data_IF_003991940428
#
_entry.id   IF_003991940428
#
_cell.length_a   1.000
_cell.length_b   1.000
_cell.length_c   1.000
_cell.angle_alpha   90.00
_cell.angle_beta   90.00
_cell.angle_gamma   90.00
#
_symmetry.space_group_name_H-M   'P 1'
#
loop_
_entity.id
_entity.type
_entity.pdbx_description
1 polymer ?
#
# COMPACT_ATOMS: atom_id res chain seq x y z
N UNK A 1 15.30 -29.17 16.01
CA UNK A 1 14.59 -27.58 16.57
C UNK A 1 14.70 -26.54 16.31
N UNK A 2 15.94 -26.24 15.64
CA UNK A 2 16.05 -24.82 15.61
C UNK A 2 15.01 -24.10 14.43
N UNK A 3 14.70 -24.73 13.56
CA UNK A 3 14.19 -23.85 12.36
C UNK A 3 12.64 -23.30 13.28
N UNK A 4 12.22 -24.00 14.06
CA UNK A 4 10.84 -23.12 14.80
C UNK A 4 11.12 -22.04 14.95
N UNK A 5 12.28 -22.48 16.32
CA UNK A 5 12.56 -21.37 17.29
C UNK A 5 12.84 -19.98 16.51
N UNK A 6 13.76 -20.19 15.44
CA UNK A 6 13.71 -18.94 14.54
C UNK A 6 13.13 -18.53 13.77
N UNK A 7 11.95 -19.68 13.46
CA UNK A 7 10.66 -19.03 12.63
C UNK A 7 9.60 -17.96 13.63
N UNK A 8 9.66 -18.69 15.05
CA UNK A 8 8.43 -17.91 15.87
C UNK A 8 9.22 -16.63 16.31
N UNK A 9 10.64 -16.34 16.14
CA UNK A 9 11.21 -15.30 16.51
C UNK A 9 11.30 -13.95 15.82
N UNK A 10 10.79 -14.55 14.15
CA UNK A 10 11.04 -13.87 13.41
C UNK A 10 9.61 -13.10 13.00
N UNK A 11 8.56 -14.05 13.52
CA UNK A 11 7.51 -13.72 13.72
C UNK A 11 6.86 -12.61 14.96
N UNK A 12 7.75 -12.96 16.31
CA UNK A 12 7.46 -12.38 17.51
C UNK A 12 8.55 -10.86 17.06
N UNK A 13 9.26 -10.64 15.88
CA UNK A 13 10.05 -9.59 15.83
C UNK A 13 9.41 -8.71 15.12
N UNK A 14 8.33 -9.18 13.23
CA UNK A 14 7.74 -8.77 12.61
C UNK A 14 6.21 -8.06 13.45
N UNK A 15 5.93 -8.87 14.34
CA UNK A 15 4.49 -8.07 14.91
C UNK A 15 5.16 -7.31 15.69
N UNK A 16 5.86 -7.46 16.64
CA UNK A 16 6.34 -6.01 17.31
C UNK A 16 6.51 -4.84 16.49
N UNK A 17 7.57 -5.14 14.90
CA UNK A 17 7.80 -4.04 14.67
C UNK A 17 6.52 -3.38 13.93
N UNK A 18 5.50 -4.05 13.91
CA UNK A 18 4.27 -3.51 12.98
C UNK A 18 3.40 -2.92 14.06
N UNK A 19 3.60 -3.54 15.27
CA UNK A 19 2.72 -2.88 16.03
C UNK A 19 3.57 -1.37 16.88
N UNK A 20 5.10 -1.17 16.88
CA UNK A 20 5.29 -0.11 16.87
C UNK A 20 5.38 0.86 16.20
N UNK A 21 5.51 0.30 14.70
CA UNK A 21 5.23 1.52 13.95
C UNK A 21 3.59 2.36 13.93
N UNK A 22 2.81 1.33 14.06
CA UNK A 22 1.51 1.89 14.09
C UNK A 22 1.03 2.25 15.90
N UNK A 23 1.81 2.12 16.39
CA UNK A 23 1.44 2.71 17.51
C UNK A 23 2.40 4.04 17.74
N UNK A 24 3.83 4.12 16.74
CA UNK A 24 4.47 5.23 17.11
C UNK A 24 3.88 6.26 16.36
N UNK A 25 3.01 6.40 15.08
CA UNK A 25 2.53 7.02 13.85
C UNK A 25 0.85 7.48 14.76
N UNK A 26 0.04 6.65 15.23
CA UNK A 26 -1.02 6.97 16.43
C UNK A 26 -0.51 7.92 17.97
N UNK A 27 0.58 7.40 18.05
CA UNK A 27 1.51 8.62 19.48
C UNK A 27 1.79 10.25 18.55
N UNK A 28 2.25 10.23 17.54
CA UNK A 28 3.02 11.23 17.07
C UNK A 28 1.66 12.84 17.11
N UNK A 29 0.51 12.22 16.41
CA UNK A 29 -0.71 13.06 16.82
C UNK A 29 -1.46 13.27 18.59
N UNK A 30 -1.26 12.39 19.25
CA UNK A 30 -2.08 12.28 20.10
C UNK A 30 -1.09 13.19 21.02
N UNK A 31 0.39 12.67 20.60
CA UNK A 31 1.29 13.23 21.98
C UNK A 31 1.81 14.92 21.32
N UNK A 32 1.54 15.57 20.31
CA UNK A 32 1.57 16.61 19.95
C UNK A 32 0.47 17.51 20.59
N UNK A 33 -1.23 16.80 20.91
CA UNK A 33 -2.23 17.39 21.15
C UNK A 33 -2.26 17.48 22.74
N UNK A 34 -1.02 16.36 23.46
CA UNK A 34 -0.69 16.30 25.16
C UNK A 34 -0.06 16.85 25.50
N UNK A 35 0.78 17.85 24.64
CA UNK A 35 2.46 18.94 25.01
C UNK A 35 1.57 20.22 25.70
N UNK A 36 0.48 21.10 25.27
CA UNK A 36 -0.37 21.82 26.00
C UNK A 36 -0.58 21.52 27.17
N UNK A 37 -1.20 20.11 27.81
CA UNK A 37 -1.66 19.28 28.89
C UNK A 37 -0.96 19.11 29.81
N UNK A 38 0.54 18.93 29.59
CA UNK A 38 1.98 18.36 30.11
C UNK A 38 2.24 20.11 30.64
N UNK A 39 2.32 21.18 30.07
CA UNK A 39 2.91 22.04 30.43
C UNK A 39 1.95 23.14 31.22
N UNK A 40 0.65 22.70 31.31
CA UNK A 40 -0.37 23.49 32.27
C UNK A 40 -0.30 22.77 33.11
N UNK A 41 0.17 21.26 33.25
CA UNK A 41 0.54 20.44 34.15
C UNK A 41 1.72 20.73 35.11
N UNK A 42 2.60 21.16 34.67
CA UNK A 42 3.84 21.57 34.72
C UNK A 42 3.77 23.03 36.08
N UNK A 43 2.87 24.01 35.38
CA UNK A 43 2.86 25.19 35.15
C UNK A 43 2.04 25.30 36.82
N UNK A 44 0.73 24.42 36.41
CA UNK A 44 0.05 24.12 38.04
C UNK A 44 0.81 23.99 39.63
N UNK A 45 1.69 22.48 39.01
CA UNK A 45 2.15 22.30 40.30
C UNK A 45 3.40 22.85 40.63
N UNK A 46 3.88 23.80 39.88
CA UNK A 46 4.90 25.09 39.89
C UNK A 46 4.00 26.18 41.06
N UNK A 47 3.47 26.50 40.43
CA UNK A 47 2.36 27.40 41.32
C UNK A 47 1.70 26.96 42.67
N UNK A 48 1.56 25.56 42.73
CA UNK A 48 0.96 24.61 44.19
C UNK A 48 2.33 24.88 44.95
N UNK A 49 3.48 25.37 45.06
CA UNK A 49 4.68 25.23 46.04
C UNK A 49 4.93 26.37 46.42
N UNK A 50 4.63 27.50 45.59
CA UNK A 50 4.90 28.46 45.81
C UNK A 50 3.52 30.16 46.51
N UNK A 51 2.57 29.34 46.42
CA UNK A 51 1.43 30.31 46.38
C UNK A 51 0.94 29.76 47.75
N UNK A 52 0.45 30.90 48.62
CA UNK A 52 -1.23 31.11 49.37
C UNK A 52 -1.78 29.80 49.15
N UNK A 53 -2.51 30.09 48.18
CA UNK A 53 -3.63 28.74 47.81
C UNK A 53 -3.41 27.63 47.38
N UNK A 54 -2.64 26.87 48.01
CA UNK A 54 -2.00 25.60 47.41
C UNK A 54 -3.44 24.56 46.91
N UNK A 55 -4.21 24.70 48.38
CA UNK A 55 -5.47 23.36 47.37
C UNK A 55 -6.13 23.96 46.32
N UNK A 56 -6.35 25.38 46.00
CA UNK A 56 -6.65 25.58 44.50
C UNK A 56 -6.05 24.91 43.51
N UNK A 57 -4.67 25.61 43.17
CA UNK A 57 -3.69 24.89 42.69
C UNK A 57 -3.64 23.16 42.32
N UNK A 58 -3.66 22.67 43.55
CA UNK A 58 -3.90 21.43 43.25
C UNK A 58 -4.99 20.45 42.72
N UNK A 59 -6.05 20.87 42.77
CA UNK A 59 -6.92 21.15 42.15
C UNK A 59 -7.74 21.04 40.77
N UNK A 60 -6.70 22.44 40.44
CA UNK A 60 -6.65 22.79 39.14
C UNK A 60 -5.69 21.41 38.27
N UNK A 61 -4.60 21.35 38.64
CA UNK A 61 -3.59 20.63 38.36
C UNK A 61 -4.28 19.11 38.08
N UNK A 62 -5.64 18.19 39.27
CA UNK A 62 -5.84 17.35 39.13
C UNK A 62 -7.28 17.01 38.29
N UNK A 63 -7.93 18.37 37.07
CA UNK A 63 -8.69 18.27 36.28
C UNK A 63 -8.15 17.71 35.29
N UNK A 64 -7.04 17.93 34.34
CA UNK A 64 -5.96 17.65 32.99
C UNK A 64 -6.58 15.82 33.74
N UNK A 65 -5.97 15.44 34.70
CA UNK A 65 -5.75 14.31 35.09
C UNK A 65 -6.80 12.79 35.08
N UNK A 66 -7.90 13.82 35.49
CA UNK A 66 -9.42 13.42 35.46
C UNK A 66 -9.85 13.34 34.01
N UNK A 67 -9.64 14.56 33.35
CA UNK A 67 -9.82 14.19 31.67
C UNK A 67 -8.86 13.00 31.16
N UNK A 68 -7.82 12.83 31.12
CA UNK A 68 -6.82 12.11 30.44
C UNK A 68 -7.35 10.45 30.77
N UNK A 69 -7.75 10.27 32.24
CA UNK A 69 -8.52 9.02 32.60
C UNK A 69 -9.95 8.57 32.23
N UNK A 70 -10.69 9.50 31.99
CA UNK A 70 -11.72 9.43 31.63
C UNK A 70 -12.07 9.74 30.12
N UNK A 71 -11.58 10.06 29.37
CA UNK A 71 -10.69 9.89 27.79
C UNK A 71 -10.15 8.40 27.48
N UNK A 72 -9.43 8.10 28.17
CA UNK A 72 -8.64 6.91 27.95
C UNK A 72 -10.22 5.66 27.95
N UNK A 73 -10.69 5.97 29.52
CA UNK A 73 -11.40 5.19 29.68
C UNK A 73 -12.32 4.73 28.61
N UNK A 74 -13.02 5.95 27.97
CA UNK A 74 -13.95 5.93 27.07
C UNK A 74 -13.55 5.55 25.37
N UNK A 75 -12.64 5.82 25.26
CA UNK A 75 -11.42 4.55 24.38
C UNK A 75 -11.51 3.27 24.29
N UNK A 76 -11.24 2.90 25.82
CA UNK A 76 -10.86 1.29 26.01
C UNK A 76 -12.39 0.87 25.47
N UNK A 77 -13.10 1.42 26.14
CA UNK A 77 -14.52 0.94 26.15
C UNK A 77 -15.15 1.37 24.62
N UNK A 78 -15.09 1.79 24.08
CA UNK A 78 -15.88 2.14 22.47
C UNK A 78 -14.85 1.10 21.70
N UNK A 79 -13.67 1.38 21.48
CA UNK A 79 -12.59 1.03 20.64
C UNK A 79 -12.11 -0.84 20.88
N UNK A 80 -12.34 -1.12 21.95
CA UNK A 80 -11.61 -2.72 22.28
C UNK A 80 -10.19 -2.73 22.09
N UNK A 81 -9.91 -1.70 21.80
CA UNK A 81 -8.02 -1.58 21.38
C UNK A 81 -6.80 -1.40 22.79
N UNK A 82 -6.29 -2.48 22.02
CA UNK A 82 -4.91 -2.38 23.50
C UNK A 82 -4.27 -1.33 23.41
N UNK A 83 -4.11 -1.27 21.77
CA UNK A 83 -2.71 0.14 21.48
C UNK A 83 -3.22 1.96 22.27
N UNK A 84 -4.93 1.26 22.63
CA UNK A 84 -5.27 2.50 22.86
C UNK A 84 -4.78 3.04 24.39
N UNK A 85 -5.29 1.80 25.47
CA UNK A 85 -5.09 2.09 26.59
C UNK A 85 -2.97 2.23 26.85
N UNK A 86 -2.40 1.71 26.10
CA UNK A 86 -0.89 1.76 26.16
C UNK A 86 -0.95 3.46 25.95
N UNK A 87 -1.69 4.30 24.92
CA UNK A 87 -1.65 5.67 24.46
C UNK A 87 -1.93 6.26 25.91
N UNK A 88 -2.95 5.91 26.19
CA UNK A 88 -3.29 6.61 27.56
C UNK A 88 -2.61 6.64 28.75
N UNK A 89 -1.67 5.26 28.68
CA UNK A 89 -0.68 4.76 29.88
C UNK A 89 0.35 5.98 29.87
N UNK A 90 0.73 6.46 28.50
CA UNK A 90 1.77 7.18 28.22
C UNK A 90 1.28 8.43 28.14
N UNK A 91 0.60 9.31 27.85
CA UNK A 91 0.04 10.52 27.93
C UNK A 91 0.05 10.54 29.83
N UNK A 92 -0.49 9.70 30.45
CA UNK A 92 -0.60 10.01 31.96
C UNK A 92 0.84 9.74 32.85
N UNK A 93 2.06 9.12 32.27
CA UNK A 93 3.02 8.95 32.76
C UNK A 93 3.47 10.26 32.08
N UNK A 94 3.34 10.67 31.05
CA UNK A 94 4.38 11.99 30.71
C UNK A 94 3.41 13.27 31.26
N UNK A 95 2.30 13.58 31.68
CA UNK A 95 1.38 14.43 32.89
C UNK A 95 2.24 14.72 33.77
N UNK A 96 2.47 13.14 34.42
CA UNK A 96 2.94 12.63 35.72
C UNK A 96 4.68 13.01 36.06
N UNK A 97 4.95 13.37 35.25
CA UNK A 97 6.67 13.79 34.85
C UNK A 97 6.48 15.33 34.73
N UNK A 98 5.57 15.83 33.45
CA UNK A 98 5.26 17.33 33.48
C UNK A 98 5.12 18.26 35.41
N UNK A 99 4.54 17.15 35.85
CA UNK A 99 3.60 17.84 37.27
C UNK A 99 5.02 17.14 38.36
N UNK A 100 5.63 16.78 38.25
CA UNK A 100 6.71 16.53 39.12
C UNK A 100 7.95 17.44 38.97
N UNK A 101 8.20 18.10 37.27
CA UNK A 101 9.47 18.58 36.88
C UNK A 101 8.56 20.30 37.10
N UNK A 102 7.39 20.23 37.60
CA UNK A 102 6.77 21.59 38.27
C UNK A 102 7.22 21.71 39.64
N UNK A 103 6.81 20.27 40.16
CA UNK A 103 7.00 20.71 41.90
C UNK A 103 8.70 20.84 42.03
N UNK A 104 9.87 21.06 41.23
CA UNK A 104 11.50 21.14 41.44
C UNK A 104 11.26 22.66 40.91
N UNK A 105 10.55 23.16 40.25
CA UNK A 105 10.41 23.90 39.26
C UNK A 105 10.52 24.89 40.09
N UNK A 106 11.11 26.31 40.40
CA UNK A 106 10.99 27.54 40.90
C UNK A 106 11.15 28.79 40.15
N UNK A 107 10.03 29.15 40.14
CA UNK A 107 9.42 30.51 39.38
C UNK A 107 10.49 31.44 39.16
N UNK A 108 11.03 31.91 40.47
CA UNK A 108 11.73 32.93 40.71
C UNK A 108 13.52 33.13 40.05
N UNK A 109 13.51 31.99 39.22
CA UNK A 109 14.56 31.47 38.67
C UNK A 109 14.68 32.02 37.14
N UNK A 110 14.53 32.96 36.54
CA UNK A 110 14.39 32.81 34.88
C UNK A 110 14.63 31.64 34.14
N UNK A 111 15.91 31.53 34.42
CA UNK A 111 16.48 30.59 33.85
C UNK A 111 15.78 28.81 33.86
N UNK A 112 14.92 28.80 34.71
CA UNK A 112 14.23 27.63 34.87
C UNK A 112 13.19 28.03 33.64
N UNK A 113 12.30 29.13 33.59
CA UNK A 113 11.26 29.41 32.33
C UNK A 113 11.85 28.97 31.11
N UNK A 114 13.07 29.54 30.80
CA UNK A 114 13.78 29.09 29.67
C UNK A 114 14.41 28.01 29.29
N UNK A 115 15.15 27.02 30.10
CA UNK A 115 15.54 25.56 30.03
C UNK A 115 14.49 24.74 30.37
N UNK A 116 13.40 24.94 31.03
CA UNK A 116 12.67 23.92 30.88
C UNK A 116 11.49 23.41 29.75
N UNK A 117 11.14 24.45 29.42
CA UNK A 117 10.14 24.22 27.48
C UNK A 117 10.97 23.81 26.86
N UNK A 118 12.17 24.14 27.13
CA UNK A 118 13.78 23.70 25.85
C UNK A 118 13.94 22.50 25.99
N UNK A 119 14.02 21.83 26.98
CA UNK A 119 14.41 20.71 27.75
C UNK A 119 13.20 19.48 26.96
N UNK A 120 12.21 20.00 27.38
CA UNK A 120 10.82 19.23 27.36
C UNK A 120 10.66 18.94 25.86
N UNK A 121 11.13 20.15 25.16
CA UNK A 121 11.02 20.03 23.12
C UNK A 121 12.05 19.22 22.96
N UNK A 122 13.21 19.14 23.55
CA UNK A 122 14.28 18.24 22.93
C UNK A 122 14.04 16.93 23.36
N UNK A 123 13.49 16.78 24.73
CA UNK A 123 13.30 15.15 24.90
C UNK A 123 12.10 14.80 23.73
N UNK A 124 11.43 15.65 23.44
CA UNK A 124 10.66 15.18 21.77
C UNK A 124 11.11 14.89 20.57
N UNK A 125 12.02 16.51 20.35
CA UNK A 125 12.85 16.15 19.04
C UNK A 125 13.65 15.18 18.95
N UNK A 126 14.60 14.91 20.31
CA UNK A 126 15.36 13.85 19.66
C UNK A 126 15.18 12.67 19.08
N UNK A 127 14.18 11.61 19.92
CA UNK A 127 13.58 11.17 18.93
C UNK A 127 12.90 10.59 17.80
N UNK A 128 12.22 11.80 17.77
CA UNK A 128 11.51 12.44 16.48
C UNK A 128 12.70 12.33 15.55
N UNK A 129 13.59 12.63 15.37
CA UNK A 129 14.77 13.62 14.46
C UNK A 129 15.35 11.91 14.42
N UNK A 130 15.70 11.22 15.56
CA UNK A 130 16.75 9.73 15.65
C UNK A 130 15.38 9.01 14.47
N UNK A 131 14.41 8.83 14.76
CA UNK A 131 13.40 8.06 14.43
C UNK A 131 13.31 8.35 12.98
N UNK A 132 13.10 9.49 12.26
CA UNK A 132 13.49 10.48 11.19
C UNK A 132 14.11 9.64 10.33
N UNK A 133 15.59 9.94 10.84
CA UNK A 133 16.89 9.33 10.01
C UNK A 133 17.93 8.39 10.06
N UNK A 134 16.68 7.53 11.10
CA UNK A 134 17.20 5.80 11.17
C UNK A 134 16.12 5.13 10.02
N UNK A 135 16.97 4.49 9.13
CA UNK A 135 16.82 3.80 7.70
C UNK A 135 15.79 2.58 8.43
N UNK A 136 15.96 1.95 9.44
CA UNK A 136 14.90 1.32 10.18
C UNK A 136 13.21 1.51 10.45
N UNK A 137 13.06 2.67 9.91
CA UNK A 137 11.72 3.51 10.31
C UNK A 137 11.21 3.41 8.75
N UNK A 138 11.81 3.57 8.04
CA UNK A 138 11.72 3.78 5.97
C UNK A 138 10.51 2.41 5.82
N UNK A 139 9.97 3.26 4.98
CA UNK A 139 8.65 2.20 4.96
C UNK A 139 8.98 1.99 3.43
N UNK A 140 8.65 0.22 3.24
CA UNK A 140 9.12 -0.44 2.50
C UNK A 140 8.19 0.47 1.12
N UNK A 141 8.89 0.43 -0.16
CA UNK A 141 8.23 1.04 -1.23
C UNK A 141 7.55 0.19 -1.90
N UNK A 142 7.26 -0.91 -2.28
CA UNK A 142 6.71 -2.26 -2.92
C UNK A 142 6.53 -3.51 -1.88
N UNK A 143 5.55 -4.03 -1.87
CA UNK A 143 5.11 -5.52 -1.23
C UNK A 143 5.55 -6.45 -2.25
N UNK A 144 6.21 -7.65 -1.91
CA UNK A 144 7.31 -9.05 -2.38
C UNK A 144 6.41 -9.89 -1.57
N UNK A 145 5.46 -10.91 -2.57
CA UNK A 145 5.59 -11.87 -2.06
C UNK A 145 5.75 -13.60 -2.72
N UNK A 146 6.78 -14.12 -2.34
CA UNK A 146 7.07 -15.16 -2.99
C UNK A 146 6.50 -16.79 -2.46
N UNK A 147 5.27 -17.17 -3.82
CA UNK A 147 4.98 -18.42 -2.98
C UNK A 147 5.41 -19.61 -3.90
N UNK A 148 5.47 -20.67 -3.64
CA UNK A 148 4.96 -21.89 -4.56
C UNK A 148 4.31 -21.71 -5.64
N UNK A 149 4.62 -22.14 -7.10
CA UNK A 149 3.43 -22.39 -7.70
C UNK A 149 2.73 -23.39 -7.04
N UNK A 150 1.38 -22.89 -7.18
CA UNK A 150 0.67 -24.37 -6.85
C UNK A 150 0.48 -25.28 -8.23
N UNK A 151 1.02 -25.65 -8.51
CA UNK A 151 1.28 -27.03 -9.57
C UNK A 151 0.24 -27.88 -9.09
N UNK A 152 0.27 -28.45 -7.80
CA UNK A 152 -0.93 -29.78 -7.45
C UNK A 152 -1.51 -29.73 -6.03
N UNK A 153 -2.27 -28.52 -5.95
CA UNK A 153 -2.95 -28.90 -4.63
C UNK A 153 -4.59 -28.05 -4.52
N UNK A 154 -5.69 -28.78 -4.96
CA UNK A 154 -6.73 -28.44 -4.69
C UNK A 154 -7.68 -29.41 -5.97
N UNK A 155 -8.39 -30.57 -5.67
CA UNK A 155 -8.97 -30.83 -6.75
C UNK A 155 -10.80 -30.30 -7.21
N UNK A 156 -10.47 -29.49 -8.19
CA UNK A 156 -11.45 -28.85 -8.66
C UNK A 156 -11.01 -27.89 -9.88
N UNK A 157 -11.23 -28.18 -11.27
CA UNK A 157 -11.86 -28.14 -12.17
C UNK A 157 -10.64 -26.78 -12.83
N UNK A 158 -9.60 -26.40 -12.65
CA UNK A 158 -8.47 -25.30 -12.79
C UNK A 158 -7.05 -26.21 -13.65
N UNK A 159 -7.25 -27.75 -12.91
CA UNK A 159 -6.00 -28.28 -13.86
C UNK A 159 -5.33 -28.44 -14.92
N UNK A 160 -6.56 -28.70 -15.46
CA UNK A 160 -6.08 -28.70 -17.21
C UNK A 160 -5.72 -27.32 -17.80
N UNK A 161 -6.09 -26.09 -17.02
CA UNK A 161 -5.01 -25.00 -17.43
C UNK A 161 -3.94 -24.74 -17.38
N UNK A 162 -3.48 -24.36 -16.12
CA UNK A 162 -2.31 -24.65 -15.39
C UNK A 162 -1.05 -25.47 -15.94
N UNK A 163 -1.56 -26.97 -16.31
CA UNK A 163 -0.64 -28.06 -16.69
C UNK A 163 -0.93 -27.64 -18.81
N UNK A 164 -1.58 -27.20 -18.43
CA UNK A 164 -1.81 -26.72 -20.16
C UNK A 164 -0.57 -26.00 -20.95
N UNK A 165 -0.84 -24.75 -20.11
CA UNK A 165 0.29 -24.07 -19.81
C UNK A 165 1.25 -24.07 -19.62
N UNK A 166 1.59 -24.36 -18.29
CA UNK A 166 3.07 -24.81 -18.04
C UNK A 166 3.71 -25.95 -19.38
N UNK A 167 3.20 -26.59 -19.81
CA UNK A 167 3.26 -27.62 -20.94
C UNK A 167 3.54 -26.68 -22.44
N UNK A 168 2.91 -25.32 -22.71
CA UNK A 168 3.03 -24.33 -23.61
C UNK A 168 3.76 -23.14 -23.80
N UNK A 169 4.53 -22.83 -22.68
CA UNK A 169 5.21 -21.17 -21.78
C UNK A 169 6.00 -21.51 -20.93
N UNK A 170 7.26 -20.94 -20.91
CA UNK A 170 7.94 -21.13 -20.10
C UNK A 170 8.01 -20.17 -18.35
N UNK A 171 7.44 -18.82 -18.96
CA UNK A 171 7.11 -18.21 -17.74
C UNK A 171 5.89 -17.23 -18.38
N UNK A 172 4.90 -16.26 -17.42
CA UNK A 172 4.06 -16.07 -17.67
C UNK A 172 4.13 -14.09 -16.72
N UNK A 173 3.96 -13.24 -17.24
CA UNK A 173 4.18 -11.72 -16.14
C UNK A 173 2.26 -11.15 -16.22
N UNK A 174 2.26 -11.56 -15.73
CA UNK A 174 1.00 -10.01 -15.35
C UNK A 174 0.89 -8.97 -15.08
N UNK A 175 1.46 -8.23 -15.74
CA UNK A 175 1.31 -6.61 -15.49
C UNK A 175 -0.24 -6.17 -15.23
N UNK A 176 -0.36 -5.09 -14.04
CA UNK A 176 -1.74 -4.30 -14.53
C UNK A 176 -1.28 -3.18 -13.50
N UNK A 177 -1.81 -1.86 -14.00
CA UNK A 177 -2.09 -0.83 -13.45
C UNK A 177 -3.46 -0.37 -12.87
N UNK A 178 -3.48 0.02 -11.78
CA UNK A 178 -5.09 0.52 -11.34
C UNK A 178 -5.04 2.10 -10.56
N UNK A 179 -5.97 2.76 -10.17
CA UNK A 179 -6.26 3.70 -9.44
C UNK A 179 -6.32 3.41 -8.78
N UNK A 180 -6.26 3.73 -6.93
CA UNK A 180 -6.66 3.57 -5.66
C UNK A 180 -7.78 3.22 -5.63
N UNK A 181 -8.92 3.16 -5.89
CA UNK A 181 -10.27 2.89 -5.98
C UNK A 181 -10.80 1.47 -6.76
N UNK A 182 -9.62 1.30 -7.88
CA UNK A 182 -9.78 0.37 -8.93
C UNK A 182 -11.13 0.73 -10.21
N UNK A 183 -10.99 1.96 -10.31
CA UNK A 183 -12.03 2.53 -11.46
C UNK A 183 -11.39 1.87 -12.82
N UNK A 184 -10.43 2.17 -12.97
CA UNK A 184 -9.58 1.77 -14.15
C UNK A 184 -8.35 0.75 -14.03
N UNK A 185 -8.77 0.06 -14.40
CA UNK A 185 -7.85 -1.28 -14.15
C UNK A 185 -7.09 -1.57 -15.87
N UNK A 186 -5.94 -1.35 -15.86
CA UNK A 186 -5.01 -1.66 -17.31
C UNK A 186 -4.85 -3.10 -16.56
N UNK A 187 -4.51 -4.31 -17.68
CA UNK A 187 -4.08 -5.25 -17.39
C UNK A 187 -3.11 -5.63 -19.31
N UNK A 188 -2.14 -6.11 -18.40
CA UNK A 188 -0.92 -6.89 -19.72
C UNK A 188 -0.81 -8.40 -19.45
N UNK A 189 -1.15 -9.32 -20.12
CA UNK A 189 -0.52 -10.31 -19.75
C UNK A 189 0.75 -10.95 -20.71
N UNK A 190 1.58 -11.55 -20.75
CA UNK A 190 2.68 -11.94 -21.24
C UNK A 190 3.19 -13.01 -21.34
N UNK A 191 3.01 -13.94 -22.20
CA UNK A 191 3.48 -15.74 -21.96
C UNK A 191 4.52 -15.75 -23.22
N UNK A 192 5.69 -16.13 -22.05
CA UNK A 192 6.84 -16.04 -23.14
C UNK A 192 6.62 -17.76 -23.62
N UNK A 193 7.40 -18.01 -24.78
CA UNK A 193 8.31 -19.70 -24.90
C UNK A 193 9.55 -19.08 -25.88
N UNK A 194 10.58 -19.93 -25.42
CA UNK A 194 11.64 -19.59 -25.59
C UNK A 194 12.10 -18.05 -26.44
N UNK A 195 12.55 -17.97 -27.90
CA UNK A 195 11.99 -16.51 -28.39
C UNK A 195 10.64 -16.33 -29.56
N UNK A 196 9.70 -17.00 -28.76
CA UNK A 196 8.25 -15.80 -28.61
C UNK A 196 7.78 -15.53 -27.55
N UNK A 197 6.48 -13.91 -27.51
CA UNK A 197 5.66 -14.08 -26.79
C UNK A 197 4.81 -13.99 -27.17
N UNK A 198 3.71 -13.90 -26.51
CA UNK A 198 2.27 -13.72 -26.53
C UNK A 198 1.88 -12.46 -25.58
N UNK A 199 1.42 -11.27 -26.25
CA UNK A 199 1.39 -10.61 -25.43
C UNK A 199 -0.72 -9.98 -25.25
N UNK A 200 -1.14 -10.04 -24.16
CA UNK A 200 -2.57 -9.73 -23.94
C UNK A 200 -2.51 -8.49 -23.49
N UNK A 201 -3.21 -8.12 -23.84
CA UNK A 201 -4.02 -6.45 -22.98
C UNK A 201 -5.66 -6.35 -22.67
N UNK A 202 -5.89 -5.77 -22.01
CA UNK A 202 -7.30 -5.88 -21.53
C UNK A 202 -7.48 -4.43 -20.69
N UNK A 203 -8.67 -4.19 -20.41
CA UNK A 203 -8.85 -2.67 -19.71
C UNK A 203 -10.17 -3.09 -19.28
N UNK A 204 -10.25 -2.47 -17.67
CA UNK A 204 -11.67 -2.31 -16.78
C UNK A 204 -12.32 -1.11 -15.94
N UNK A 205 -13.26 -0.77 -16.33
CA UNK A 205 -13.82 0.63 -16.36
C UNK A 205 -14.62 0.09 -15.60
N UNK A 206 -14.97 0.92 -13.97
CA UNK A 206 -16.38 0.97 -13.56
C UNK A 206 -16.29 -0.88 -13.05
N UNK A 207 -15.69 -1.67 -12.89
CA UNK A 207 -15.64 -2.61 -12.39
C UNK A 207 -15.96 -3.57 -13.98
N UNK A 208 -16.41 -2.99 -14.79
CA UNK A 208 -16.94 -3.80 -15.82
C UNK A 208 -15.82 -3.91 -17.02
N UNK A 209 -15.45 -5.49 -17.20
CA UNK A 209 -13.98 -5.64 -18.31
C UNK A 209 -14.36 -5.08 -19.59
N UNK A 210 -13.39 -4.32 -20.20
CA UNK A 210 -14.54 -3.97 -21.39
C UNK A 210 -13.85 -5.36 -22.16
N UNK A 211 -14.56 -5.57 -23.36
CA UNK A 211 -15.00 -6.74 -23.91
C UNK A 211 -13.62 -7.07 -24.63
N UNK A 212 -12.89 -6.56 -25.46
CA UNK A 212 -11.81 -6.64 -25.64
C UNK A 212 -10.70 -6.76 -25.49
N UNK A 213 -10.38 -8.39 -25.20
CA UNK A 213 -8.72 -8.30 -25.14
C UNK A 213 -8.15 -8.35 -26.25
N UNK A 214 -7.08 -7.89 -26.52
CA UNK A 214 -6.47 -7.95 -27.79
C UNK A 214 -4.79 -8.85 -27.84
N UNK A 215 -5.23 -9.26 -28.10
CA UNK A 215 -3.72 -10.13 -28.12
C UNK A 215 -2.45 -9.86 -29.62
N UNK A 216 -1.45 -9.92 -29.44
CA UNK A 216 -0.59 -10.13 -30.80
C UNK A 216 0.54 -10.89 -29.80
N UNK A 217 1.19 -11.78 -31.23
CA UNK A 217 2.46 -12.50 -31.21
C UNK A 217 3.72 -11.35 -31.50
N UNK A 218 4.58 -11.57 -30.35
CA UNK A 218 6.00 -11.36 -30.65
C UNK A 218 6.76 -12.46 -30.96
N UNK A 219 7.87 -12.43 -32.31
CA UNK A 219 8.70 -12.69 -32.24
C UNK A 219 10.22 -12.53 -31.87
N UNK A 220 11.22 -12.88 -31.97
CA UNK A 220 12.51 -12.06 -32.26
C UNK A 220 13.11 -12.09 -33.76
N UNK A 221 13.81 -10.81 -33.87
CA UNK A 221 14.26 -10.36 -35.17
C UNK A 221 14.90 -10.97 -35.75
N UNK A 222 15.60 -12.09 -35.21
CA UNK A 222 15.92 -13.50 -35.94
C UNK A 222 15.14 -13.88 -36.61
N UNK A 223 13.81 -14.20 -36.07
CA UNK A 223 12.80 -15.25 -36.36
C UNK A 223 12.22 -14.31 -37.51
N UNK A 224 12.06 -13.28 -37.49
CA UNK A 224 11.33 -12.20 -38.51
C UNK A 224 11.86 -12.56 -39.54
N UNK A 225 13.58 -12.52 -39.95
CA UNK A 225 14.06 -12.78 -41.19
C UNK A 225 13.45 -13.77 -42.09
N UNK A 226 12.91 -15.01 -41.24
CA UNK A 226 12.62 -16.30 -42.15
C UNK A 226 11.32 -16.41 -41.92
N UNK A 227 9.87 -15.00 -41.40
CA UNK A 227 8.81 -15.00 -41.82
C UNK A 227 8.52 -14.17 -42.44
N UNK A 228 7.94 -14.77 -43.89
CA UNK A 228 7.46 -13.30 -45.23
C UNK A 228 6.01 -12.89 -44.16
N UNK A 229 5.03 -13.63 -43.58
CA UNK A 229 4.35 -13.29 -43.34
C UNK A 229 3.84 -11.89 -42.28
N UNK A 230 2.62 -11.11 -42.63
CA UNK A 230 2.30 -10.26 -41.53
C UNK A 230 1.76 -10.71 -40.58
N UNK A 231 1.85 -9.95 -39.28
CA UNK A 231 1.90 -10.49 -37.54
C UNK A 231 0.68 -10.49 -37.27
N UNK A 232 -0.11 -11.72 -37.18
CA UNK A 232 -1.60 -12.15 -37.49
C UNK A 232 -2.14 -11.37 -36.05
N UNK A 233 -3.27 -10.83 -35.69
CA UNK A 233 -3.99 -9.78 -35.15
C UNK A 233 -5.19 -10.85 -34.74
N UNK A 234 -5.37 -11.52 -33.05
CA UNK A 234 -6.68 -12.30 -32.80
C UNK A 234 -7.58 -11.11 -32.20
N UNK A 235 -8.44 -11.03 -32.26
CA UNK A 235 -9.90 -10.93 -32.43
C UNK A 235 -10.17 -11.97 -31.37
N UNK A 236 -10.16 -11.74 -29.71
CA UNK A 236 -10.62 -12.58 -28.67
C UNK A 236 -12.21 -12.07 -28.26
N UNK A 237 -13.44 -12.35 -28.73
CA UNK A 237 -14.72 -11.90 -28.10
C UNK A 237 -14.57 -13.37 -27.21
N UNK A 238 -14.89 -12.41 -26.12
CA UNK A 238 -15.50 -12.87 -25.09
C UNK A 238 -16.74 -12.54 -25.17
N UNK A 239 -17.79 -13.45 -25.05
CA UNK A 239 -19.25 -13.56 -24.82
C UNK A 239 -19.84 -13.21 -23.64
N UNK A 240 -19.55 -13.76 -23.03
CA UNK A 240 -20.16 -13.43 -21.46
C UNK A 240 -19.33 -13.44 -20.00
N UNK A 241 -19.46 -12.54 -19.18
CA UNK A 241 -18.79 -12.24 -18.11
C UNK A 241 -20.02 -12.52 -16.75
N UNK A 242 -19.39 -13.72 -15.94
CA UNK A 242 -20.64 -13.50 -15.22
C UNK A 242 -20.19 -12.98 -13.54
N UNK A 243 -20.75 -12.32 -12.81
CA UNK A 243 -20.12 -11.37 -11.70
C UNK A 243 -20.92 -12.51 -10.77
N UNK A 244 -19.80 -13.05 -9.96
CA UNK A 244 -20.08 -13.51 -8.48
C UNK A 244 -20.45 -12.61 -7.42
N UNK A 245 -21.27 -12.66 -6.46
CA UNK A 245 -21.23 -11.80 -5.25
C UNK A 245 -20.40 -12.05 -4.47
N UNK A 246 -19.83 -10.71 -4.33
CA UNK A 246 -18.87 -10.46 -3.10
C UNK A 246 -19.23 -11.20 -1.82
N UNK A 247 -18.85 -12.34 -1.35
CA UNK A 247 -19.02 -12.85 -0.37
C UNK A 247 -18.24 -12.30 1.05
N UNK A 248 -18.36 -11.89 1.93
CA UNK A 248 -17.90 -10.87 2.75
C UNK A 248 -18.16 -9.89 3.93
N UNK A 249 -18.80 -8.83 3.96
CA UNK A 249 -19.36 -7.80 4.53
C UNK A 249 -20.63 -8.09 5.11
N UNK A 250 -19.77 -8.61 6.47
CA UNK A 250 -20.39 -8.94 7.74
C UNK A 250 -19.90 -7.48 8.73
N UNK A 251 -20.24 -6.66 8.06
CA UNK A 251 -21.06 -4.81 8.81
C UNK A 251 -22.21 -4.77 9.43
N UNK A 252 -22.29 -4.57 10.47
CA UNK A 252 -24.25 -4.37 10.16
C UNK A 252 -24.67 -2.66 10.19
N UNK A 253 -23.59 -2.02 9.48
CA UNK A 253 -23.23 -0.53 9.58
C UNK A 253 -23.81 -0.28 8.18
N UNK A 254 -24.13 -1.22 7.12
CA UNK A 254 -24.29 -0.81 5.62
C UNK A 254 -25.69 -1.31 4.95
N UNK A 255 -26.71 -0.79 5.75
CA UNK A 255 -27.75 -0.98 5.36
C UNK A 255 -28.59 -0.25 4.38
N UNK A 256 -27.98 0.85 3.58
CA UNK A 256 -27.86 1.68 2.76
C UNK A 256 -27.63 1.86 1.62
N UNK A 257 -27.19 0.94 1.51
CA UNK A 257 -26.56 1.03 -0.30
C UNK A 257 -27.37 -0.21 -0.72
N UNK A 258 -28.52 -0.67 -1.13
CA UNK A 258 -28.71 -1.53 -2.28
C UNK A 258 -29.49 -1.03 -3.53
N UNK A 259 -28.54 -1.05 -4.46
CA UNK A 259 -28.38 -0.06 -5.52
C UNK A 259 -29.10 -1.79 -6.87
N UNK A 260 -30.01 -1.40 -7.78
CA UNK A 260 -30.74 -2.33 -8.76
C UNK A 260 -29.63 -2.97 -9.69
N UNK A 261 -29.38 -4.21 -9.91
CA UNK A 261 -28.58 -4.83 -10.85
C UNK A 261 -28.95 -3.88 -12.46
N UNK A 262 -28.49 -3.62 -13.05
CA UNK A 262 -28.83 -3.04 -14.22
C UNK A 262 -27.64 -3.85 -15.36
N UNK A 263 -28.47 -4.78 -16.09
CA UNK A 263 -27.54 -5.21 -17.48
C UNK A 263 -27.73 -4.21 -18.31
N UNK A 264 -26.10 -4.15 -18.93
CA UNK A 264 -25.72 -3.19 -19.82
C UNK A 264 -25.68 -3.78 -21.32
N UNK A 265 -26.64 -2.83 -22.46
CA UNK A 265 -26.66 -3.80 -24.08
C UNK A 265 -25.29 -3.23 -23.88
N UNK A 266 -24.15 -4.41 -24.40
CA UNK A 266 -22.74 -4.34 -25.01
C UNK A 266 -23.27 -3.89 -26.20
N UNK A 267 -22.43 -2.86 -27.00
CA UNK A 267 -22.10 -2.27 -27.77
C UNK A 267 -20.32 -2.63 -27.79
N UNK A 268 -20.17 -2.82 -29.51
CA UNK A 268 -18.98 -3.63 -29.57
C UNK A 268 -17.85 -2.52 -29.87
N UNK A 269 -17.20 -1.45 -28.90
CA UNK A 269 -16.30 -0.35 -29.89
C UNK A 269 -15.11 -0.75 -30.09
N UNK A 270 -14.63 -1.11 -31.36
CA UNK A 270 -13.65 -1.27 -31.60
C UNK A 270 -12.58 -0.01 -31.50
N UNK A 271 -11.64 -0.36 -30.86
CA UNK A 271 -10.19 0.53 -30.91
C UNK A 271 -8.91 -0.01 -31.21
N UNK A 272 -8.47 0.66 -32.70
CA UNK A 272 -7.14 0.29 -33.33
C UNK A 272 -5.83 0.95 -31.99
N UNK A 273 -4.99 0.52 -31.74
CA UNK A 273 -4.38 0.24 -31.20
C UNK A 273 -2.62 0.87 -32.01
N UNK A 274 -1.89 1.57 -31.63
CA UNK A 274 -0.83 1.85 -32.43
C UNK A 274 0.33 2.38 -31.31
N UNK A 275 0.53 1.21 -30.80
CA UNK A 275 1.83 1.55 -29.49
C UNK A 275 3.11 1.26 -30.74
N UNK A 276 4.10 1.80 -30.45
CA UNK A 276 5.27 1.79 -31.46
C UNK A 276 6.10 0.73 -31.08
N UNK A 277 6.37 -0.37 -31.92
CA UNK A 277 6.50 -1.70 -31.96
C UNK A 277 7.75 -2.23 -31.07
N UNK A 278 8.86 -1.03 -31.38
CA UNK A 278 10.32 -1.27 -30.93
C UNK A 278 9.90 -1.53 -29.46
N UNK A 279 9.02 -0.71 -28.30
CA UNK A 279 9.19 -0.88 -27.05
C UNK A 279 8.37 -2.41 -26.41
N UNK A 280 8.18 -3.39 -27.32
CA UNK A 280 7.84 -4.46 -27.30
C UNK A 280 8.43 -5.57 -27.41
N UNK A 281 10.01 -5.62 -27.92
CA UNK A 281 10.63 -6.57 -28.55
C UNK A 281 10.69 -7.51 -26.91
N UNK A 282 11.21 -8.48 -27.68
CA UNK A 282 11.05 -10.21 -26.43
C UNK A 282 12.42 -9.72 -25.71
N UNK A 283 13.43 -9.42 -26.07
CA UNK A 283 15.04 -8.92 -25.57
C UNK A 283 14.32 -7.86 -24.30
N UNK A 284 13.36 -7.09 -24.25
CA UNK A 284 12.60 -6.07 -23.53
C UNK A 284 11.76 -7.07 -22.21
N UNK A 285 11.06 -8.04 -22.67
CA UNK A 285 10.21 -9.07 -22.01
C UNK A 285 10.85 -9.75 -20.92
N UNK A 286 12.57 -10.50 -21.76
CA UNK A 286 13.71 -11.06 -20.96
C UNK A 286 14.27 -9.96 -19.83
N UNK A 287 14.78 -9.47 -20.48
CA UNK A 287 15.31 -8.17 -19.14
C UNK A 287 13.98 -7.67 -18.41
N UNK A 288 12.74 -7.95 -18.23
CA UNK A 288 11.65 -7.12 -17.67
C UNK A 288 11.50 -8.48 -16.78
N UNK A 289 11.58 -9.63 -17.18
CA UNK A 289 11.54 -10.67 -16.29
C UNK A 289 12.67 -10.94 -15.28
N UNK A 290 14.25 -10.68 -15.89
CA UNK A 290 15.25 -10.82 -14.49
C UNK A 290 15.17 -9.54 -13.52
N UNK A 291 14.44 -8.53 -13.83
CA UNK A 291 13.96 -7.49 -13.10
C UNK A 291 13.22 -7.44 -11.87
N UNK A 292 11.94 -8.09 -12.57
CA UNK A 292 11.25 -8.81 -11.58
C UNK A 292 11.60 -10.01 -10.51
N UNK A 293 12.74 -10.92 -11.29
CA UNK A 293 13.74 -11.92 -10.20
C UNK A 293 14.62 -11.13 -9.84
N UNK A 294 15.17 -10.28 -9.71
CA UNK A 294 15.79 -9.73 -8.76
C UNK A 294 15.29 -8.40 -8.06
N UNK A 295 14.48 -7.79 -8.22
CA UNK A 295 13.95 -6.91 -7.29
C UNK A 295 14.34 -7.08 -5.63
N UNK A 296 14.54 -6.30 -4.68
CA UNK A 296 14.86 -6.31 -3.34
C UNK A 296 13.90 -5.26 -2.85
N UNK A 297 13.69 -5.39 -1.98
CA UNK A 297 12.40 -4.11 -1.36
C UNK A 297 12.94 -2.92 -1.01
N UNK A 298 12.71 -1.95 -1.56
CA UNK A 298 13.41 -0.34 -1.97
C UNK A 298 12.99 0.52 -0.82
N UNK A 299 13.47 1.34 0.14
CA UNK A 299 12.92 1.53 1.54
C UNK A 299 13.20 2.92 1.17
N UNK A 300 11.81 4.26 1.27
CA UNK A 300 11.85 5.63 1.54
C UNK A 300 11.53 5.80 2.84
N UNK A 301 11.82 7.46 2.86
CA UNK A 301 11.55 8.06 4.21
C UNK A 301 10.24 8.45 4.83
N UNK A 302 9.15 8.27 3.57
CA UNK A 302 8.17 8.49 3.73
C UNK A 302 7.07 7.81 2.88
N UNK A 303 5.78 7.87 3.79
CA UNK A 303 4.71 7.22 2.95
C UNK A 303 4.33 7.84 1.56
N UNK A 304 4.00 6.86 0.92
CA UNK A 304 3.21 7.40 -0.79
C UNK A 304 1.63 7.18 -1.03
N UNK A 305 1.02 8.01 -0.95
CA UNK A 305 -0.50 8.22 -1.33
C UNK A 305 -0.60 9.08 -2.33
N UNK A 306 -0.81 9.06 -3.62
CA UNK A 306 -1.28 9.60 -4.67
C UNK A 306 -2.46 8.43 -5.91
N UNK A 307 -2.85 7.70 -5.41
CA UNK A 307 -4.09 7.35 -5.93
C UNK A 307 -3.90 6.15 -7.06
N UNK A 308 -2.57 5.47 -6.78
CA UNK A 308 -2.79 3.85 -7.96
C UNK A 308 -1.51 3.21 -7.35
N UNK A 309 -2.04 1.78 -7.78
CA UNK A 309 -1.28 0.64 -7.49
C UNK A 309 -0.82 0.11 -9.05
N UNK A 310 0.37 -0.11 -8.95
CA UNK A 310 1.14 -0.96 -9.80
C UNK A 310 1.25 -2.56 -9.72
N UNK A 311 1.00 -3.56 -10.44
CA UNK A 311 1.41 -4.75 -9.76
C UNK A 311 1.90 -5.44 -11.30
N UNK A 312 3.09 -6.60 -10.81
CA UNK A 312 3.52 -7.47 -11.85
C UNK A 312 3.30 -8.72 -10.97
N UNK A 313 3.07 -9.72 -11.43
CA UNK A 313 2.88 -11.53 -10.91
C UNK A 313 3.83 -11.71 -12.28
N UNK A 314 4.51 -12.70 -11.35
CA UNK A 314 5.29 -13.43 -12.27
C UNK A 314 5.40 -14.76 -11.86
N UNK A 315 4.35 -15.96 -12.99
CA UNK A 315 4.44 -17.12 -13.06
C UNK A 315 5.89 -18.04 -13.68
N UNK A 316 7.04 -18.68 -13.27
CA UNK A 316 7.72 -19.18 -13.59
C UNK A 316 7.40 -20.55 -13.85
N UNK A 317 7.34 -21.18 -14.35
CA UNK A 317 6.47 -22.40 -14.58
C UNK A 317 7.78 -23.64 -14.00
N UNK A 318 8.90 -22.95 -14.90
CA UNK A 318 10.11 -24.03 -14.96
C UNK A 318 11.02 -24.38 -13.55
N UNK A 319 11.06 -22.97 -12.78
CA UNK A 319 10.89 -23.43 -11.36
C UNK A 319 10.20 -23.54 -10.69
N UNK A 320 8.51 -23.52 -10.85
CA UNK A 320 7.38 -23.70 -10.20
C UNK A 320 7.20 -22.22 -8.90
N UNK A 321 7.52 -21.39 -8.96
CA UNK A 321 7.68 -20.22 -8.42
C UNK A 321 7.18 -19.10 -8.84
N UNK A 322 5.73 -18.75 -8.18
CA UNK A 322 4.88 -17.24 -8.09
C UNK A 322 5.63 -16.46 -7.50
N UNK A 323 6.08 -14.81 -8.20
CA UNK A 323 6.32 -13.89 -7.50
C UNK A 323 5.58 -12.64 -7.70
N UNK A 324 4.49 -12.22 -6.71
CA UNK A 324 4.00 -11.14 -6.91
C UNK A 324 5.04 -9.90 -6.53
N UNK A 325 4.63 -8.31 -7.55
CA UNK A 325 5.64 -7.39 -7.12
C UNK A 325 4.23 -6.56 -6.88
N UNK A 326 3.78 -5.48 -5.94
CA UNK A 326 3.44 -4.75 -5.71
C UNK A 326 4.44 -3.38 -5.38
N UNK A 327 4.45 -2.56 -6.65
CA UNK A 327 5.44 -1.36 -6.58
C UNK A 327 4.31 -0.26 -6.39
N UNK A 328 3.57 0.13 -5.32
CA UNK A 328 3.08 1.03 -5.28
C UNK A 328 3.97 2.26 -5.59
N UNK A 329 3.42 3.62 -6.19
CA UNK A 329 3.62 4.44 -6.20
C UNK A 329 5.30 4.84 -7.42
N UNK A 330 5.25 3.92 -7.98
CA UNK A 330 6.86 3.76 -9.29
C UNK A 330 7.28 5.20 -9.92
N UNK A 331 6.02 6.08 -10.02
CA UNK A 331 6.03 7.19 -10.90
C UNK A 331 6.12 8.18 -10.10
N UNK A 332 6.05 8.53 -8.81
CA UNK A 332 6.20 9.86 -8.07
C UNK A 332 7.63 9.51 -6.86
N UNK A 333 8.17 8.77 -6.85
CA UNK A 333 9.71 8.71 -6.55
C UNK A 333 10.66 8.84 -7.36
N UNK A 334 11.07 9.35 -6.91
CA UNK A 334 12.46 10.08 -7.28
C UNK A 334 13.55 8.92 -8.02
N UNK A 335 13.74 8.83 -9.27
CA UNK A 335 14.73 8.11 -10.01
C UNK A 335 15.28 7.41 -8.80
N UNK A 336 16.87 8.25 -8.05
CA UNK A 336 17.68 8.07 -7.57
C UNK A 336 16.97 7.31 -5.79
N UNK A 337 15.75 7.45 -5.60
CA UNK A 337 15.17 6.80 -4.23
C UNK A 337 14.93 5.46 -4.40
N UNK A 338 14.19 5.37 -5.91
CA UNK A 338 14.18 3.65 -5.94
C UNK A 338 14.16 3.41 -7.43
N UNK A 339 15.19 3.44 -7.58
CA UNK A 339 15.84 2.70 -9.10
C UNK A 339 15.36 1.80 -9.49
N UNK A 340 15.32 0.57 -9.11
CA UNK A 340 14.94 -0.53 -9.52
C UNK A 340 12.82 -0.49 -9.96
N UNK A 341 12.51 -0.36 -8.93
CA UNK A 341 10.86 -0.26 -8.93
C UNK A 341 10.28 0.95 -9.98
N UNK A 342 11.14 2.03 -10.62
CA UNK A 342 11.01 3.19 -11.47
C UNK A 342 11.80 1.89 -12.80
N UNK A 343 12.80 1.90 -12.75
CA UNK A 343 13.25 0.81 -14.24
C UNK A 343 11.90 -0.62 -14.33
N UNK A 344 11.43 -1.39 -13.39
CA UNK A 344 10.18 -1.95 -13.79
C UNK A 344 9.10 -1.47 -14.45
N UNK A 345 8.86 -0.67 -13.65
CA UNK A 345 7.19 -0.13 -14.45
C UNK A 345 7.69 0.74 -15.98
N UNK A 346 8.85 1.69 -16.16
CA UNK A 346 9.43 2.22 -17.11
C UNK A 346 9.05 1.17 -18.35
N UNK A 347 9.88 -0.10 -17.90
CA UNK A 347 9.60 -1.22 -18.47
C UNK A 347 8.30 -1.82 -19.21
N UNK A 348 7.68 -2.11 -18.04
CA UNK A 348 6.28 -2.39 -18.05
C UNK A 348 5.08 -1.61 -18.44
N UNK A 349 5.80 -0.27 -18.44
CA UNK A 349 4.28 0.66 -19.01
C UNK A 349 3.83 0.64 -20.30
N UNK A 350 5.15 -0.01 -21.40
CA UNK A 350 4.45 0.07 -22.84
C UNK A 350 3.84 -1.39 -22.70
N UNK A 351 3.57 -1.66 -22.52
CA UNK A 351 3.00 -3.34 -22.45
C UNK A 351 1.29 -3.13 -21.99
N UNK A 352 0.81 -2.20 -21.43
CA UNK A 352 -0.26 -1.64 -20.93
C UNK A 352 -1.03 -0.76 -22.31
N UNK A 353 -2.37 -0.86 -21.88
CA UNK A 353 -3.10 -0.14 -23.13
C UNK A 353 -3.15 1.18 -22.04
N UNK A 354 -2.02 1.75 -21.96
CA UNK A 354 -2.12 3.19 -21.87
C UNK A 354 -1.41 3.93 -22.92
N UNK A 355 -2.06 5.16 -24.05
CA UNK A 355 -2.01 6.24 -24.35
C UNK A 355 -2.59 7.35 -24.39
N UNK A 356 -2.59 8.48 -25.07
CA UNK A 356 -2.90 9.66 -25.19
C UNK A 356 -4.06 9.91 -25.62
N UNK A 357 -4.81 9.37 -25.75
CA UNK A 357 -6.16 8.89 -26.42
C UNK A 357 -7.39 8.06 -25.62
N UNK A 358 -6.43 7.23 -24.55
CA UNK A 358 -6.82 6.75 -23.75
C UNK A 358 -6.71 6.18 -22.25
N UNK A 359 -6.73 7.85 -21.84
CA UNK A 359 -5.94 8.31 -20.31
C UNK A 359 -6.78 7.60 -19.12
N UNK A 360 -6.13 7.99 -18.31
CA UNK A 360 -6.99 6.92 -16.83
C UNK A 360 -7.65 7.52 -16.18
N UNK A 361 -9.19 7.14 -15.86
CA UNK A 361 -10.14 8.08 -15.35
C UNK A 361 -9.74 8.23 -13.84
N UNK A 362 -9.14 8.98 -13.41
CA UNK A 362 -8.57 8.99 -12.20
C UNK A 362 -9.34 9.17 -10.84
N UNK A 363 -10.65 10.36 -11.46
CA UNK A 363 -11.86 10.81 -10.59
C UNK A 363 -12.52 9.85 -10.63
N UNK A 364 -12.86 8.68 -11.39
CA UNK A 364 -14.32 7.63 -11.74
C UNK A 364 -15.21 8.68 -12.43
N UNK A 365 -15.16 9.72 -13.52
CA UNK A 365 -15.94 10.12 -13.80
C UNK A 365 -16.72 9.75 -15.02
N UNK A 366 -16.16 9.27 -15.64
CA UNK A 366 -16.72 7.67 -16.44
C UNK A 366 -17.93 7.09 -15.23
N UNK A 367 -17.39 6.74 -14.18
CA UNK A 367 -18.41 5.79 -13.87
C UNK A 367 -19.14 6.99 -12.89
N UNK A 368 -19.32 8.00 -12.21
CA UNK A 368 -20.39 8.85 -12.19
C UNK A 368 -21.43 9.02 -12.98
N UNK A 369 -20.97 9.59 -14.78
CA UNK A 369 -21.74 9.72 -15.70
C UNK A 369 -22.53 8.36 -16.04
N UNK A 370 -22.06 7.07 -16.05
CA UNK A 370 -22.35 6.60 -16.18
C UNK A 370 -23.83 5.83 -15.31
N UNK A 371 -24.04 6.29 -13.83
CA UNK A 371 -24.85 6.16 -12.83
C UNK A 371 -26.08 7.37 -12.77
N UNK A 372 -25.83 8.57 -13.81
CA UNK A 372 -26.62 9.43 -13.65
C UNK A 372 -27.19 9.23 -15.01
N UNK A 373 -27.35 8.70 -16.19
CA UNK A 373 -27.84 8.50 -16.75
C UNK A 373 -28.68 7.22 -16.71
N UNK A 374 -28.86 6.41 -15.39
CA UNK A 374 -30.04 6.01 -15.30
C UNK A 374 -30.75 6.26 -14.36
#
# INVERSE_FOLDING_TARGET
>A
MGRKKKLNQAIETLFMRDFLLKFYNEMDCNLIESIPIVILGMVLFALYKHTSKKKLWLVLGCIPLVVIVVRTLQWVICKNLYEMALVGIYVTAFYGIGCLIGNFFNPRKIWHWLLGPVALLLVFLVPNIVSYFSKDYWHPFGTIVDEPLALDSAGGSINNLAGGLAARFDYELNISFSDAFIFDKRMATIRVKADSALVCTSKKVCGVLDSVETCEWKTSESARSLSKEPPMRYLVKIDSASFGKLKGSTSPFCVFCTLPYVVIEKKPIEFTFESSPENKSISKIHELKKLVESYQEEKIPYDVFDGYIFEVTLLDYRRGVKRYLELSNAMVGKPDEVPNAKRIDQMANPFLPIDENTPIDWDGEKCRDSKAKD
#
